data_IF_682124428409
#
_entry.id   IF_682124428409
#
_cell.length_a   1.000
_cell.length_b   1.000
_cell.length_c   1.000
_cell.angle_alpha   90.00
_cell.angle_beta   90.00
_cell.angle_gamma   90.00
#
_symmetry.space_group_name_H-M   'P 1'
#
loop_
_entity.id
_entity.type
_entity.pdbx_description
1 polymer ?
#
# COMPACT_ATOMS: atom_id res chain seq x y z
N UNK A 1 -27.26 -15.39 -26.37
CA UNK A 1 -25.64 -15.90 -26.16
C UNK A 1 -25.93 -14.29 -24.94
N UNK A 2 -25.86 -12.96 -25.46
CA UNK A 2 -25.66 -11.79 -24.09
C UNK A 2 -26.05 -12.57 -22.33
N UNK A 3 -27.25 -13.48 -22.82
CA UNK A 3 -28.02 -13.28 -21.08
C UNK A 3 -26.74 -14.37 -20.24
N UNK A 4 -25.93 -15.32 -20.58
CA UNK A 4 -25.21 -16.28 -20.45
C UNK A 4 -23.90 -15.49 -20.20
N UNK A 5 -23.28 -14.63 -20.38
CA UNK A 5 -22.14 -14.25 -20.44
C UNK A 5 -22.16 -13.17 -18.97
N UNK A 6 -23.11 -12.21 -18.20
CA UNK A 6 -22.84 -11.77 -17.65
C UNK A 6 -22.66 -12.37 -16.14
N UNK A 7 -23.12 -13.83 -15.87
CA UNK A 7 -22.46 -14.19 -14.86
C UNK A 7 -21.45 -15.15 -15.01
N UNK A 8 -20.68 -14.79 -16.19
CA UNK A 8 -19.37 -15.25 -16.02
C UNK A 8 -18.46 -14.61 -15.93
N UNK A 9 -18.77 -13.44 -16.68
CA UNK A 9 -17.76 -11.84 -16.27
C UNK A 9 -18.05 -11.55 -14.39
N UNK A 10 -18.97 -11.61 -14.06
CA UNK A 10 -19.08 -11.38 -12.36
C UNK A 10 -18.79 -12.05 -11.36
N UNK A 11 -18.60 -13.47 -12.17
CA UNK A 11 -17.63 -14.10 -11.36
C UNK A 11 -15.96 -13.89 -11.35
N UNK A 12 -15.98 -13.83 -12.60
CA UNK A 12 -14.42 -13.73 -12.73
C UNK A 12 -14.10 -12.32 -12.29
N UNK A 13 -15.12 -11.23 -12.09
CA UNK A 13 -14.82 -10.17 -11.86
C UNK A 13 -14.63 -10.40 -9.96
N UNK A 14 -15.65 -11.56 -9.52
CA UNK A 14 -15.50 -11.71 -7.87
C UNK A 14 -14.30 -12.40 -7.58
N UNK A 15 -13.44 -13.58 -8.42
CA UNK A 15 -12.61 -13.74 -8.29
C UNK A 15 -11.58 -12.78 -8.17
N UNK A 16 -11.16 -12.01 -9.03
CA UNK A 16 -10.07 -10.83 -9.03
C UNK A 16 -10.09 -9.86 -7.57
N UNK A 17 -11.28 -9.99 -7.42
CA UNK A 17 -11.79 -9.27 -5.87
C UNK A 17 -11.59 -9.34 -4.68
N UNK A 18 -11.83 -11.24 -5.14
CA UNK A 18 -11.36 -11.89 -3.94
C UNK A 18 -9.88 -11.78 -3.81
N UNK A 19 -8.84 -12.15 -4.47
CA UNK A 19 -7.29 -11.56 -4.68
C UNK A 19 -7.36 -10.55 -3.83
N UNK A 20 -7.46 -9.08 -4.71
CA UNK A 20 -7.39 -7.96 -3.86
C UNK A 20 -7.95 -7.68 -2.27
N UNK A 21 -9.23 -8.66 -2.27
CA UNK A 21 -9.59 -8.51 -0.76
C UNK A 21 -8.66 -9.46 0.20
N UNK A 22 -8.20 -10.54 -0.31
CA UNK A 22 -7.47 -12.01 0.68
C UNK A 22 -6.03 -10.50 0.95
N UNK A 23 -5.33 -9.96 0.00
CA UNK A 23 -4.30 -9.01 -0.02
C UNK A 23 -4.22 -7.88 0.98
N UNK A 24 -5.34 -7.12 0.92
CA UNK A 24 -5.75 -6.27 1.65
C UNK A 24 -5.77 -6.32 3.36
N UNK A 25 -6.65 -7.16 3.77
CA UNK A 25 -7.19 -8.02 5.14
C UNK A 25 -5.19 -8.48 4.97
N UNK A 26 -4.62 -9.26 4.35
CA UNK A 26 -3.52 -9.59 5.07
C UNK A 26 -2.31 -8.04 5.54
N UNK A 27 -1.96 -6.81 4.74
CA UNK A 27 -1.95 -6.22 4.96
C UNK A 27 -2.20 -5.29 6.05
N UNK A 28 -3.90 -5.55 6.38
CA UNK A 28 -4.16 -4.99 7.39
C UNK A 28 -3.94 -5.40 8.58
N UNK A 29 -4.30 -6.90 8.71
CA UNK A 29 -4.09 -7.49 9.95
C UNK A 29 -2.33 -7.63 10.18
N UNK A 30 -1.24 -7.26 8.91
CA UNK A 30 -0.47 -7.32 9.64
C UNK A 30 0.08 -5.87 10.45
N UNK A 31 -0.43 -4.93 10.14
CA UNK A 31 -0.26 -3.69 10.18
C UNK A 31 -0.65 -3.32 11.48
N UNK A 32 -1.55 -4.22 11.88
CA UNK A 32 -2.53 -4.40 13.22
C UNK A 32 -1.85 -5.30 14.14
N UNK A 33 -0.98 -6.18 13.74
CA UNK A 33 0.29 -6.68 14.70
C UNK A 33 1.68 -5.91 14.86
N UNK A 34 1.87 -5.12 13.88
CA UNK A 34 2.91 -3.94 14.05
C UNK A 34 2.81 -2.84 14.73
N UNK A 35 1.05 -2.76 15.41
CA UNK A 35 1.05 -1.21 15.00
C UNK A 35 1.75 -0.33 16.25
N UNK A 36 2.09 -1.74 17.37
CA UNK A 36 2.25 -1.37 18.91
C UNK A 36 4.13 -1.13 18.57
N UNK A 37 4.70 -1.06 17.35
CA UNK A 37 6.40 -1.49 17.03
C UNK A 37 6.52 -0.09 16.32
N UNK A 38 5.50 0.73 16.02
CA UNK A 38 5.52 2.62 15.55
C UNK A 38 6.54 3.73 15.94
N UNK A 39 7.42 3.36 15.68
CA UNK A 39 8.41 5.24 16.06
C UNK A 39 7.98 6.21 15.66
N UNK A 40 7.64 6.05 14.45
CA UNK A 40 7.38 7.68 13.40
C UNK A 40 6.57 7.20 12.28
N UNK A 41 4.86 7.28 12.51
CA UNK A 41 4.13 7.05 11.45
C UNK A 41 3.01 8.55 11.23
N UNK A 42 3.23 8.65 9.88
CA UNK A 42 1.49 9.41 9.38
C UNK A 42 0.50 8.82 8.68
N UNK A 43 -0.52 9.60 8.37
CA UNK A 43 -1.41 9.09 7.26
C UNK A 43 -0.45 8.73 6.13
N UNK A 44 -1.24 8.06 5.19
CA UNK A 44 -0.70 8.17 3.96
C UNK A 44 -1.72 9.25 2.95
N UNK A 45 -1.37 9.85 1.96
CA UNK A 45 -2.04 10.49 1.11
C UNK A 45 -3.53 9.17 0.59
N UNK A 46 -4.57 10.15 0.47
CA UNK A 46 -5.81 9.53 -0.32
C UNK A 46 -5.91 9.24 -1.30
N UNK A 47 -6.61 8.12 -1.68
CA UNK A 47 -6.37 8.15 -3.79
C UNK A 47 -7.08 9.28 -3.91
N UNK A 48 -6.54 9.75 -5.31
CA UNK A 48 -7.40 10.70 -6.00
C UNK A 48 -8.64 10.82 -5.55
N UNK A 49 -9.44 9.37 -6.09
CA UNK A 49 -11.00 9.28 -5.99
C UNK A 49 -11.43 8.38 -5.22
N UNK A 50 -11.33 8.74 -4.17
CA UNK A 50 -11.52 7.94 -2.40
C UNK A 50 -12.77 8.07 -2.87
N UNK A 51 -13.55 9.50 -2.88
CA UNK A 51 -15.00 9.90 -2.45
C UNK A 51 -16.00 8.99 -3.40
N UNK A 52 -15.44 9.11 -4.74
CA UNK A 52 -15.81 7.76 -6.10
C UNK A 52 -15.89 6.24 -5.58
N UNK A 53 -14.73 6.06 -5.26
CA UNK A 53 -14.93 4.32 -4.85
C UNK A 53 -15.58 4.31 -3.31
N UNK A 54 -15.80 5.70 -2.63
CA UNK A 54 -16.93 5.04 -1.45
C UNK A 54 -18.02 4.59 -2.00
N UNK A 55 -18.16 5.95 -2.43
CA UNK A 55 -20.04 5.86 -3.22
C UNK A 55 -20.11 4.46 -4.41
N UNK A 56 -19.22 4.31 -4.89
CA UNK A 56 -19.34 3.12 -5.25
C UNK A 56 -19.21 1.84 -4.03
N UNK A 57 -19.16 1.44 -3.21
CA UNK A 57 -18.65 0.65 -2.27
C UNK A 57 -20.42 0.78 -1.72
N UNK A 58 -21.14 2.52 -1.65
CA UNK A 58 -22.38 2.23 -0.94
C UNK A 58 -23.71 1.55 -1.81
N UNK A 59 -23.42 1.85 -3.16
CA UNK A 59 -24.08 1.62 -4.55
C UNK A 59 -24.32 -0.03 -4.06
N UNK A 60 -23.03 -0.70 -4.41
CA UNK A 60 -22.99 -1.91 -4.16
C UNK A 60 -23.50 -2.85 -3.46
N UNK A 61 -23.96 -2.09 -2.27
CA UNK A 61 -23.77 -2.46 -0.96
C UNK A 61 -25.72 -2.60 -1.03
N UNK A 62 -26.47 -1.29 -1.31
CA UNK A 62 -27.64 -1.56 -1.65
C UNK A 62 -28.05 -2.08 -2.88
N UNK A 63 -27.52 -2.32 -3.56
CA UNK A 63 -27.37 -3.24 -5.06
C UNK A 63 -27.47 -5.02 -4.23
N UNK A 64 -26.47 -5.48 -3.84
CA UNK A 64 -26.25 -6.63 -2.24
C UNK A 64 -27.55 -6.68 -1.93
N UNK A 65 -28.18 -6.16 -1.21
CA UNK A 65 -29.02 -5.89 -0.34
C UNK A 65 -30.25 -6.24 -1.28
N UNK A 66 -30.48 -5.40 -1.95
CA UNK A 66 -31.73 -5.55 -3.14
C UNK A 66 -31.93 -7.20 -3.45
N UNK A 67 -30.57 -7.79 -4.13
CA UNK A 67 -30.32 -8.66 -5.08
C UNK A 67 -30.92 -9.81 -3.58
N UNK A 68 -30.09 -9.83 -2.27
CA UNK A 68 -30.25 -10.47 -1.19
C UNK A 68 -31.95 -11.40 -1.00
N UNK A 69 -32.42 -9.69 -0.79
CA UNK A 69 -33.78 -9.87 0.05
C UNK A 69 -35.15 -9.07 -0.85
N UNK A 70 -34.97 -8.49 -1.56
CA UNK A 70 -36.15 -8.59 -2.68
C UNK A 70 -36.05 -9.65 -3.75
N UNK A 71 -35.27 -9.64 -4.48
CA UNK A 71 -34.83 -10.85 -5.66
C UNK A 71 -34.35 -11.91 -5.31
N UNK A 72 -34.06 -12.64 -3.82
CA UNK A 72 -34.17 -13.78 -3.33
C UNK A 72 -33.04 -14.50 -3.87
N UNK A 73 -32.15 -13.68 -4.59
CA UNK A 73 -31.35 -14.23 -5.20
C UNK A 73 -29.70 -15.55 -4.80
N UNK A 74 -29.57 -16.51 -5.58
CA UNK A 74 -28.75 -17.49 -4.66
C UNK A 74 -27.41 -16.73 -5.21
N UNK A 75 -26.79 -17.86 -3.42
CA UNK A 75 -25.68 -17.10 -2.82
C UNK A 75 -23.99 -16.39 -4.09
N UNK A 76 -23.86 -17.73 -5.09
CA UNK A 76 -23.21 -17.93 -6.16
C UNK A 76 -23.43 -16.62 -7.06
N UNK A 77 -24.81 -16.53 -7.57
CA UNK A 77 -24.88 -15.01 -7.95
C UNK A 77 -24.53 -13.84 -7.35
N UNK A 78 -24.51 -13.56 -5.80
CA UNK A 78 -24.34 -12.56 -5.23
C UNK A 78 -22.31 -12.57 -5.01
N UNK A 79 -22.13 -13.55 -5.32
CA UNK A 79 -20.54 -13.55 -5.28
C UNK A 79 -20.11 -12.41 -5.86
N UNK A 80 -19.98 -12.15 -6.81
CA UNK A 80 -18.97 -11.17 -7.94
C UNK A 80 -19.42 -9.81 -6.96
N UNK A 81 -20.63 -9.11 -6.83
CA UNK A 81 -21.24 -8.15 -6.31
C UNK A 81 -20.95 -7.95 -4.64
N UNK A 82 -20.73 -9.31 -3.93
CA UNK A 82 -20.44 -9.14 -2.81
C UNK A 82 -18.84 -8.80 -2.46
N UNK A 83 -18.15 -9.32 -3.24
CA UNK A 83 -16.43 -9.20 -2.75
C UNK A 83 -16.28 -7.81 -3.54
N UNK A 84 -17.14 -7.32 -4.45
CA UNK A 84 -16.62 -5.22 -4.91
C UNK A 84 -17.33 -5.01 -3.88
N UNK A 85 -18.21 -5.21 -3.13
CA UNK A 85 -18.98 -3.98 -2.16
C UNK A 85 -17.86 -4.53 -0.58
N UNK A 86 -17.14 -5.51 -0.57
CA UNK A 86 -16.27 -6.08 0.47
C UNK A 86 -15.00 -4.92 0.37
N UNK A 87 -14.39 -5.01 -1.00
CA UNK A 87 -13.27 -4.21 -1.71
C UNK A 87 -13.75 -2.86 -1.11
N UNK A 88 -14.79 -2.22 -1.99
CA UNK A 88 -15.22 -1.00 -1.59
C UNK A 88 -15.67 -0.04 -0.47
N UNK A 89 -16.51 -0.71 0.18
CA UNK A 89 -17.43 -0.57 1.37
C UNK A 89 -16.33 -0.77 2.37
N UNK A 90 -15.71 -1.79 2.17
CA UNK A 90 -14.99 -2.35 3.74
C UNK A 90 -13.18 -2.10 3.76
N UNK A 91 -13.04 -2.95 2.82
CA UNK A 91 -10.97 -3.10 3.22
C UNK A 91 -10.80 -2.33 2.90
N UNK A 92 -10.82 -1.15 1.31
CA UNK A 92 -9.87 -0.37 0.58
C UNK A 92 -10.00 1.17 1.49
N UNK A 93 -11.46 1.51 2.27
CA UNK A 93 -11.55 2.41 3.38
C UNK A 93 -10.68 1.88 4.57
N UNK A 94 -10.44 1.08 5.07
CA UNK A 94 -9.50 0.35 6.19
C UNK A 94 -8.42 0.43 5.99
N UNK A 95 -7.97 0.55 4.40
CA UNK A 95 -6.48 0.16 4.05
C UNK A 95 -5.56 1.76 3.79
N UNK A 96 -6.82 3.10 3.69
CA UNK A 96 -5.94 3.98 4.25
C UNK A 96 -5.60 4.55 5.51
N UNK A 97 -6.05 3.96 6.80
CA UNK A 97 -5.79 3.90 8.02
C UNK A 97 -4.34 3.56 8.06
N UNK A 98 -4.04 2.78 6.89
CA UNK A 98 -2.84 2.43 7.75
C UNK A 98 -1.61 3.18 7.80
N UNK A 99 -0.76 3.46 9.08
CA UNK A 99 0.40 4.25 9.23
C UNK A 99 1.53 4.23 8.33
N UNK A 100 1.86 5.13 7.39
CA UNK A 100 3.18 4.99 6.78
C UNK A 100 4.39 5.59 7.48
N UNK A 101 5.35 5.19 7.39
CA UNK A 101 6.42 5.58 8.55
C UNK A 101 7.46 4.42 8.89
N UNK A 102 7.98 4.41 10.15
CA UNK A 102 9.02 3.75 10.33
C UNK A 102 8.62 2.68 11.83
N UNK A 103 9.16 1.98 11.59
CA UNK A 103 8.93 0.94 12.74
C UNK A 103 9.93 0.57 13.33
N UNK A 104 10.15 -0.54 14.59
CA UNK A 104 11.26 -1.14 15.07
C UNK A 104 11.86 -1.77 14.17
N UNK A 105 11.03 -2.58 13.13
CA UNK A 105 11.61 -3.81 12.95
C UNK A 105 12.10 -3.64 10.61
N UNK A 106 11.28 -2.43 10.47
CA UNK A 106 11.23 -1.99 9.14
C UNK A 106 10.45 -0.72 8.81
N UNK A 107 10.17 -0.66 7.38
CA UNK A 107 9.66 0.85 6.67
C UNK A 107 8.26 0.41 6.44
N UNK A 108 7.01 0.96 6.33
CA UNK A 108 5.58 0.87 5.50
C UNK A 108 5.79 1.95 4.73
N UNK A 109 5.86 1.19 3.56
CA UNK A 109 5.97 2.45 2.02
C UNK A 109 4.40 2.35 1.89
N UNK A 110 4.29 2.99 0.52
CA UNK A 110 3.23 3.32 0.01
C UNK A 110 2.88 1.52 -0.58
N UNK A 111 3.80 1.31 -0.84
CA UNK A 111 3.39 -0.71 -1.52
C UNK A 111 3.59 -1.52 -0.36
N UNK A 112 3.46 -1.30 0.90
CA UNK A 112 3.35 -2.02 1.80
C UNK A 112 4.45 -2.30 2.79
N UNK A 113 4.50 -3.23 3.73
CA UNK A 113 6.00 -3.21 4.66
C UNK A 113 7.10 -3.84 4.28
N UNK A 114 8.29 -3.26 4.40
CA UNK A 114 9.83 -3.79 3.76
C UNK A 114 10.85 -3.69 5.31
N UNK A 115 10.65 -5.08 6.00
CA UNK A 115 11.50 -5.31 6.53
C UNK A 115 13.56 -4.43 6.49
N UNK A 116 13.85 -3.88 6.94
CA UNK A 116 15.24 -3.59 7.43
C UNK A 116 16.32 -4.59 6.57
N UNK A 117 15.98 -5.33 6.72
CA UNK A 117 17.07 -6.63 6.30
C UNK A 117 16.96 -6.73 4.76
N UNK A 118 16.12 -6.56 4.53
CA UNK A 118 15.34 -6.31 2.99
C UNK A 118 16.40 -5.14 1.97
N UNK A 119 16.61 -4.14 2.79
CA UNK A 119 16.36 -2.83 2.41
C UNK A 119 18.23 -2.71 2.01
N UNK A 120 18.27 -3.14 0.24
CA UNK A 120 19.93 -2.57 -0.39
C UNK A 120 20.30 -1.07 -0.65
N UNK A 121 19.62 -0.07 -1.05
CA UNK A 121 19.70 1.24 -1.33
C UNK A 121 18.89 1.72 -0.48
N UNK A 122 19.52 3.20 0.35
CA UNK A 122 18.10 4.24 0.40
C UNK A 122 18.67 5.59 -0.38
N UNK A 123 18.10 6.12 -1.09
CA UNK A 123 18.14 7.65 -1.53
C UNK A 123 16.63 8.70 -1.07
N UNK A 124 17.26 9.96 -0.73
CA UNK A 124 16.11 10.70 -0.48
C UNK A 124 16.25 11.57 -1.65
N UNK A 125 14.69 11.99 -2.41
CA UNK A 125 14.76 12.63 -3.43
C UNK A 125 13.94 13.94 -2.80
N UNK A 126 14.32 15.22 -2.76
CA UNK A 126 14.07 16.34 -3.05
C UNK A 126 13.59 16.93 -4.15
N UNK A 127 11.62 17.57 -4.44
CA UNK A 127 11.07 17.76 -5.30
C UNK A 127 9.89 18.86 -4.65
N UNK A 128 8.88 18.64 -5.27
CA UNK A 128 7.49 19.39 -4.42
C UNK A 128 7.12 18.24 -3.57
N UNK A 129 7.24 17.12 -3.67
CA UNK A 129 7.12 16.17 -2.15
C UNK A 129 8.36 15.60 -1.64
N UNK A 130 8.94 15.35 -0.58
CA UNK A 130 9.89 14.77 0.20
C UNK A 130 9.75 13.70 -0.30
N UNK A 131 10.62 12.45 -0.98
CA UNK A 131 10.72 11.33 -0.87
C UNK A 131 11.72 10.31 -0.62
N UNK A 132 11.34 9.17 -0.13
CA UNK A 132 12.27 8.61 0.17
C UNK A 132 12.31 7.33 -0.58
N UNK A 133 13.11 7.08 -1.18
CA UNK A 133 13.18 6.16 -2.14
C UNK A 133 14.42 4.46 -1.39
N UNK A 134 13.71 3.81 -1.66
CA UNK A 134 14.28 2.52 -0.86
C UNK A 134 14.07 1.47 -2.33
N UNK A 135 15.14 1.14 -2.19
CA UNK A 135 15.31 -0.12 -3.12
C UNK A 135 15.82 -1.66 -2.52
N UNK A 136 14.93 -2.30 -2.75
CA UNK A 136 15.11 -3.71 -2.38
C UNK A 136 15.95 -4.47 -2.57
N UNK A 137 17.14 -5.57 -1.93
CA UNK A 137 18.12 -6.00 -2.19
C UNK A 137 17.30 -7.24 -2.97
N UNK A 138 16.13 -7.80 -3.12
CA UNK A 138 16.35 -9.17 -3.77
C UNK A 138 15.28 -9.00 -4.69
N UNK A 139 15.44 -7.91 -5.25
CA UNK A 139 14.13 -7.76 -6.40
C UNK A 139 14.88 -6.47 -7.49
N UNK A 140 15.54 -5.55 -6.75
CA UNK A 140 15.87 -4.63 -7.86
C UNK A 140 14.83 -3.24 -7.94
N UNK A 141 13.53 -3.30 -7.01
CA UNK A 141 12.55 -2.37 -7.43
C UNK A 141 12.56 -1.21 -6.85
N UNK A 142 12.60 -0.08 -6.91
CA UNK A 142 12.50 1.15 -6.21
C UNK A 142 11.05 1.18 -5.75
N UNK A 143 10.92 1.14 -4.42
CA UNK A 143 9.64 1.38 -3.59
C UNK A 143 9.70 3.25 -3.20
N UNK A 144 8.86 4.22 -3.25
CA UNK A 144 8.75 5.61 -2.71
C UNK A 144 7.69 5.49 -1.57
N UNK A 145 8.21 6.06 -0.48
CA UNK A 145 7.64 7.10 0.85
C UNK A 145 7.47 7.83 0.39
N UNK A 146 6.50 9.11 0.32
CA UNK A 146 6.66 10.04 0.86
C UNK A 146 6.62 10.75 2.43
N UNK A 147 7.31 11.47 2.35
CA UNK A 147 7.71 12.02 4.12
C UNK A 147 7.15 13.44 4.05
N UNK A 148 5.91 14.09 4.46
CA UNK A 148 5.64 15.45 5.19
C UNK A 148 6.61 16.01 5.75
N UNK A 149 7.17 17.31 5.53
CA UNK A 149 7.94 18.53 5.80
C UNK A 149 8.52 18.12 7.05
N UNK A 150 7.37 18.06 7.88
CA UNK A 150 7.08 18.30 9.72
C UNK A 150 7.89 16.91 9.82
N UNK A 151 7.78 15.92 9.56
CA UNK A 151 8.48 14.51 9.71
C UNK A 151 9.63 14.19 9.03
N UNK A 152 10.43 15.30 8.46
CA UNK A 152 11.37 14.93 7.50
C UNK A 152 12.98 14.93 8.43
N UNK A 153 13.15 15.99 9.35
CA UNK A 153 14.03 15.66 10.56
C UNK A 153 14.26 14.90 10.83
N UNK A 154 13.01 14.39 11.64
CA UNK A 154 13.02 13.12 12.51
C UNK A 154 12.99 11.73 11.87
N UNK A 155 12.08 11.23 10.56
CA UNK A 155 12.65 10.64 9.12
C UNK A 155 13.79 10.41 9.14
N UNK A 156 14.93 11.14 9.04
CA UNK A 156 16.47 11.44 8.85
C UNK A 156 17.44 10.84 9.77
N UNK A 157 16.67 11.24 11.16
CA UNK A 157 17.68 10.69 12.13
C UNK A 157 17.13 9.25 12.36
N UNK A 158 16.25 8.63 12.51
CA UNK A 158 15.62 7.27 12.53
C UNK A 158 16.19 6.50 11.04
N UNK A 159 16.30 7.13 10.29
CA UNK A 159 17.29 6.48 9.20
C UNK A 159 18.40 6.18 9.36
N UNK A 160 19.20 7.44 9.98
CA UNK A 160 20.85 7.77 10.34
C UNK A 160 21.07 6.39 11.34
N UNK A 161 20.08 6.39 12.84
CA UNK A 161 20.30 5.47 13.85
C UNK A 161 19.96 4.02 13.50
N UNK A 162 19.25 3.28 12.48
CA UNK A 162 18.88 1.94 12.21
C UNK A 162 20.29 1.43 11.30
N UNK A 163 20.66 2.69 10.54
CA UNK A 163 21.89 2.21 10.05
C UNK A 163 23.15 2.23 10.41
N UNK A 164 22.97 3.00 10.95
CA UNK A 164 24.36 2.97 12.20
C UNK A 164 24.80 1.84 13.29
N UNK A 165 22.96 1.76 13.79
CA UNK A 165 22.70 0.14 14.13
C UNK A 165 23.18 -0.91 13.48
N UNK A 166 23.46 -1.25 12.23
CA UNK A 166 23.50 -2.07 11.30
C UNK A 166 22.37 -2.56 10.73
N UNK A 167 21.10 -1.99 11.28
CA UNK A 167 19.87 -2.67 11.19
C UNK A 167 19.70 -2.95 9.15
N UNK A 168 20.24 -1.74 8.78
CA UNK A 168 20.40 -2.10 7.27
C UNK A 168 21.62 -2.27 6.93
N UNK A 169 21.73 -3.21 6.39
CA UNK A 169 22.77 -3.38 5.22
C UNK A 169 22.83 -2.99 4.29
N UNK A 170 23.88 -2.07 3.30
CA UNK A 170 23.74 -2.17 2.11
C UNK A 170 24.69 -2.76 1.36
N UNK A 171 23.76 -3.66 0.45
CA UNK A 171 24.50 -4.01 -0.95
C UNK A 171 25.76 -3.08 -1.84
N UNK A 172 26.51 -3.74 -1.19
CA UNK A 172 28.08 -3.24 -2.07
C UNK A 172 27.80 -2.95 -3.73
N UNK A 173 26.98 -3.66 -4.07
CA UNK A 173 26.82 -3.50 -5.59
C UNK A 173 25.99 -2.05 -5.76
N UNK A 174 26.08 -1.21 -5.57
CA UNK A 174 25.91 0.07 -5.66
C UNK A 174 25.59 0.54 -7.14
N UNK A 175 24.04 0.65 -7.67
CA UNK A 175 23.93 1.34 -9.02
C UNK A 175 24.82 2.75 -8.40
N UNK A 176 25.90 2.48 -9.61
CA UNK A 176 26.59 3.81 -10.15
C UNK A 176 25.77 4.47 -10.86
N UNK A 177 24.85 5.43 -9.99
CA UNK A 177 23.53 6.08 -10.60
C UNK A 177 24.82 7.34 -10.61
N UNK A 178 25.35 7.82 -11.90
CA UNK A 178 25.98 8.86 -12.65
C UNK A 178 27.39 9.21 -12.16
N UNK A 179 28.58 9.37 -13.07
CA UNK A 179 29.60 9.90 -12.63
C UNK A 179 28.97 11.27 -12.16
N UNK A 180 30.27 11.22 -10.66
CA UNK A 180 30.48 12.83 -10.39
C UNK A 180 29.84 14.03 -10.89
N UNK A 181 29.24 14.94 -10.50
CA UNK A 181 29.03 16.05 -11.34
C UNK A 181 30.22 17.30 -10.96
N UNK A 182 30.79 16.87 -11.98
CA UNK A 182 32.36 18.09 -11.70
C UNK A 182 32.30 19.24 -11.39
N UNK A 183 30.63 19.63 -11.15
CA UNK A 183 30.38 21.12 -10.78
C UNK A 183 30.75 21.87 -9.45
N UNK A 184 30.89 21.11 -8.67
CA UNK A 184 31.18 21.44 -7.19
C UNK A 184 32.52 21.93 -6.72
N UNK A 185 33.41 21.87 -7.82
CA UNK A 185 34.99 22.61 -7.52
C UNK A 185 34.98 23.78 -8.36
N UNK A 186 34.22 25.02 -8.38
CA UNK A 186 34.30 26.57 -8.20
C UNK A 186 34.04 27.55 -6.88
#
# INVERSE_FOLDING_TARGET
>A
MAAQLTPQILLLLGIGFLVANVRLAVETLNFLRRRSSALLTWRGSRPRYYGLQLALGVVLGLLLFYDMFVLHRPLPQLFGVGMMFLYYGYLMPLSVRIGRGFYADGIWLESGFVPYWKIGAVSWREGEEIALVIVSRLRSLARRLVVPGVHYAAARRLLRDKIAAHDIQFSHTGLELGAHDDRDDV
#
